data_IF_182628482377
#
_entry.id   IF_182628482377
#
_cell.length_a   1.000
_cell.length_b   1.000
_cell.length_c   1.000
_cell.angle_alpha   90.00
_cell.angle_beta   90.00
_cell.angle_gamma   90.00
#
_symmetry.space_group_name_H-M   'P 1'
#
loop_
_entity.id
_entity.type
_entity.pdbx_description
1 polymer ?
#
# COMPACT_ATOMS: atom_id res chain seq x y z
N UNK A 1 -23.77 27.10 -3.08
CA UNK A 1 -24.87 25.99 -2.02
C UNK A 1 -25.12 25.07 -3.24
N UNK A 2 -24.62 23.88 -3.33
CA UNK A 2 -25.12 22.78 -4.72
C UNK A 2 -26.51 22.60 -3.55
N UNK A 3 -27.38 21.83 -3.98
CA UNK A 3 -28.37 21.43 -3.15
C UNK A 3 -28.80 19.59 -3.46
N UNK A 4 -29.58 19.09 -3.10
CA UNK A 4 -29.07 17.07 -2.70
C UNK A 4 -30.13 16.55 -3.59
N UNK A 5 -30.33 17.12 -4.95
CA UNK A 5 -31.49 16.13 -5.72
C UNK A 5 -30.93 15.41 -6.66
N UNK A 6 -29.73 15.65 -7.12
CA UNK A 6 -29.33 14.62 -8.07
C UNK A 6 -28.69 13.27 -8.27
N UNK A 7 -28.59 12.86 -6.31
CA UNK A 7 -27.95 11.25 -6.21
C UNK A 7 -29.00 10.84 -6.01
N UNK A 8 -30.87 10.25 -6.51
CA UNK A 8 -31.48 9.13 -6.54
C UNK A 8 -31.48 8.39 -7.39
N UNK A 9 -30.77 8.58 -8.95
CA UNK A 9 -31.13 7.63 -9.67
C UNK A 9 -30.34 6.41 -10.07
N UNK A 10 -29.40 5.85 -9.24
CA UNK A 10 -28.26 4.92 -9.15
C UNK A 10 -28.37 3.67 -8.45
N UNK A 11 -29.72 3.43 -7.86
CA UNK A 11 -29.82 2.32 -7.06
C UNK A 11 -31.14 1.30 -6.94
N UNK A 12 -31.12 1.50 -8.77
CA UNK A 12 -32.47 0.43 -8.89
C UNK A 12 -32.00 0.04 -10.24
N UNK A 13 -31.18 -1.46 -10.38
CA UNK A 13 -31.50 -1.74 -11.27
C UNK A 13 -30.92 -3.61 -10.78
N UNK A 14 -31.90 -4.79 -11.01
CA UNK A 14 -31.36 -6.39 -10.05
C UNK A 14 -31.09 -7.05 -11.29
N UNK A 15 -29.90 -7.86 -10.95
CA UNK A 15 -29.54 -8.69 -11.51
C UNK A 15 -30.43 -10.01 -12.74
N UNK A 16 -30.34 -9.74 -14.01
CA UNK A 16 -30.19 -11.11 -14.82
C UNK A 16 -29.28 -11.63 -15.62
N UNK A 17 -28.42 -11.98 -15.80
CA UNK A 17 -27.93 -13.14 -16.36
C UNK A 17 -29.55 -14.47 -16.87
N UNK A 18 -28.97 -15.10 -17.99
CA UNK A 18 -28.02 -15.28 -19.02
C UNK A 18 -28.51 -15.39 -20.67
N UNK A 19 -27.56 -15.47 -21.48
CA UNK A 19 -28.04 -16.74 -22.27
C UNK A 19 -26.81 -16.40 -23.87
N UNK A 20 -26.23 -17.63 -24.02
CA UNK A 20 -25.60 -17.88 -25.36
C UNK A 20 -26.31 -17.53 -26.52
N UNK A 21 -25.62 -16.94 -28.04
CA UNK A 21 -25.49 -17.56 -29.05
C UNK A 21 -24.99 -16.75 -30.12
N UNK A 22 -24.07 -17.28 -30.36
CA UNK A 22 -23.65 -17.03 -31.96
C UNK A 22 -24.17 -15.59 -32.78
N UNK A 23 -22.63 -15.10 -33.53
CA UNK A 23 -22.66 -15.84 -35.04
C UNK A 23 -20.92 -14.72 -35.37
N UNK A 24 -20.32 -15.56 -35.86
CA UNK A 24 -19.23 -15.43 -36.49
C UNK A 24 -19.68 -14.68 -38.20
N UNK A 25 -19.15 -13.71 -38.52
CA UNK A 25 -19.05 -13.50 -40.21
C UNK A 25 -18.30 -13.12 -40.52
N UNK A 26 -17.28 -13.81 -41.27
CA UNK A 26 -16.48 -13.85 -42.24
C UNK A 26 -15.79 -12.56 -42.94
N UNK A 27 -14.26 -12.24 -42.76
CA UNK A 27 -13.70 -12.00 -43.82
C UNK A 27 -13.87 -11.81 -44.86
N UNK A 28 -14.24 -10.40 -45.79
CA UNK A 28 -13.99 -9.97 -47.03
C UNK A 28 -12.56 -8.94 -46.85
N UNK A 29 -11.47 -9.56 -47.70
CA UNK A 29 -10.03 -8.35 -48.20
C UNK A 29 -10.96 -7.42 -49.30
N UNK A 30 -10.62 -6.07 -49.67
CA UNK A 30 -9.93 -5.01 -50.65
C UNK A 30 -10.36 -4.20 -49.47
N UNK A 31 -8.94 -3.57 -49.34
CA UNK A 31 -7.94 -2.70 -50.43
C UNK A 31 -8.54 -1.61 -50.66
N UNK A 32 -7.35 -0.61 -49.86
CA UNK A 32 -7.41 0.75 -49.58
C UNK A 32 -5.96 1.53 -49.20
N UNK A 33 -4.85 1.63 -49.38
CA UNK A 33 -3.70 1.88 -49.43
C UNK A 33 -3.78 4.23 -48.53
N UNK A 34 -3.83 4.21 -47.50
CA UNK A 34 -3.09 5.52 -46.81
C UNK A 34 -2.30 5.49 -45.87
N UNK A 35 -1.55 5.90 -46.11
CA UNK A 35 -0.12 6.36 -45.36
C UNK A 35 0.73 5.97 -43.96
N UNK A 36 1.54 5.75 -43.95
CA UNK A 36 2.39 5.29 -43.02
C UNK A 36 3.45 6.53 -42.62
N UNK A 37 2.75 7.13 -40.73
CA UNK A 37 4.44 7.54 -40.42
C UNK A 37 5.08 6.40 -39.35
N UNK A 38 6.02 6.58 -39.42
CA UNK A 38 6.98 5.84 -38.71
C UNK A 38 7.68 6.43 -37.67
N UNK A 39 7.24 6.74 -36.74
CA UNK A 39 7.69 7.48 -35.85
C UNK A 39 8.37 6.31 -35.00
N UNK A 40 9.58 6.29 -35.77
CA UNK A 40 10.81 5.80 -35.31
C UNK A 40 11.49 5.96 -33.91
N UNK A 41 10.33 5.97 -32.77
CA UNK A 41 10.73 6.41 -32.00
C UNK A 41 12.20 5.91 -30.96
N UNK A 42 13.52 6.15 -31.38
CA UNK A 42 14.83 5.17 -30.52
C UNK A 42 15.02 5.56 -29.46
N UNK A 43 15.23 4.34 -28.98
CA UNK A 43 15.60 4.05 -27.60
C UNK A 43 16.17 5.20 -27.06
N UNK A 44 15.43 6.34 -25.82
CA UNK A 44 16.17 7.16 -25.19
C UNK A 44 17.50 6.23 -24.33
N UNK A 45 18.33 5.79 -24.43
CA UNK A 45 19.41 5.32 -23.43
C UNK A 45 18.96 5.89 -22.02
N UNK A 46 18.59 4.21 -21.44
CA UNK A 46 18.42 4.50 -20.06
C UNK A 46 19.57 5.24 -19.49
N UNK A 47 19.28 6.79 -18.47
CA UNK A 47 19.88 7.12 -17.94
C UNK A 47 20.36 6.69 -17.04
N UNK A 48 20.80 5.57 -16.71
CA UNK A 48 21.47 4.95 -15.20
C UNK A 48 21.52 6.53 -14.05
N UNK A 49 19.90 6.41 -13.38
CA UNK A 49 20.30 7.94 -12.55
C UNK A 49 20.86 7.21 -11.41
N UNK A 50 22.22 7.63 -11.48
CA UNK A 50 22.95 7.21 -10.04
C UNK A 50 22.39 8.08 -9.12
N UNK A 51 21.35 7.46 -8.14
CA UNK A 51 20.70 8.41 -6.91
C UNK A 51 21.87 8.97 -6.37
N UNK A 52 21.76 10.14 -5.64
CA UNK A 52 22.53 11.04 -5.23
C UNK A 52 23.24 10.45 -3.61
N UNK A 53 24.33 9.73 -3.78
CA UNK A 53 25.45 9.51 -2.72
C UNK A 53 24.87 10.49 -1.58
N UNK A 54 24.54 9.96 -0.13
CA UNK A 54 24.02 10.32 0.82
C UNK A 54 25.34 11.25 1.44
N UNK A 55 24.93 12.11 1.38
CA UNK A 55 25.33 13.88 2.06
C UNK A 55 24.96 13.42 3.29
N UNK A 56 26.27 13.10 4.25
CA UNK A 56 26.47 12.91 5.56
C UNK A 56 25.24 13.99 6.38
N UNK A 57 24.00 13.08 6.81
CA UNK A 57 23.04 13.62 7.43
C UNK A 57 23.27 13.95 8.70
N UNK A 58 22.99 15.15 9.01
CA UNK A 58 22.69 15.18 10.94
C UNK A 58 22.24 13.83 11.42
N UNK A 59 22.23 13.05 12.42
CA UNK A 59 21.59 12.10 12.42
C UNK A 59 20.46 12.49 12.68
N UNK A 60 19.31 12.28 12.01
CA UNK A 60 18.17 12.21 11.81
C UNK A 60 17.43 11.28 13.18
N UNK A 61 16.87 12.26 14.29
CA UNK A 61 16.39 11.69 15.55
C UNK A 61 15.26 10.49 14.60
N UNK A 62 15.23 10.40 13.55
CA UNK A 62 14.19 9.14 13.48
C UNK A 62 14.14 8.71 11.91
N UNK A 63 14.95 7.68 11.64
CA UNK A 63 15.19 7.62 10.12
C UNK A 63 13.79 7.04 8.81
N UNK A 64 12.75 7.34 9.28
CA UNK A 64 11.42 7.22 8.77
C UNK A 64 11.19 8.20 8.11
N UNK A 65 10.83 7.92 6.26
CA UNK A 65 10.75 8.54 5.18
C UNK A 65 9.38 8.72 5.68
N UNK A 66 9.43 9.93 4.78
CA UNK A 66 7.58 10.90 5.21
C UNK A 66 6.31 9.50 4.81
N UNK A 67 6.86 9.32 3.63
CA UNK A 67 6.50 8.04 2.81
C UNK A 67 5.80 7.00 3.64
N UNK A 68 6.53 6.54 4.62
CA UNK A 68 6.58 5.66 5.16
C UNK A 68 5.56 5.31 6.25
N UNK A 69 5.44 7.05 7.49
CA UNK A 69 4.79 7.53 8.01
C UNK A 69 3.46 7.31 7.91
N UNK A 70 3.49 8.22 6.60
CA UNK A 70 2.20 8.09 6.18
C UNK A 70 1.08 6.78 5.65
N UNK A 71 2.01 5.78 5.35
CA UNK A 71 1.39 4.48 5.17
C UNK A 71 1.11 3.79 6.39
N UNK A 72 2.20 3.82 7.35
CA UNK A 72 1.94 3.46 9.05
C UNK A 72 0.65 4.08 9.55
N UNK A 73 0.73 5.30 9.18
CA UNK A 73 -0.52 5.82 9.99
C UNK A 73 -2.22 5.28 8.99
N UNK A 74 -2.07 5.38 8.10
CA UNK A 74 -3.30 4.70 7.33
C UNK A 74 -3.62 3.71 7.53
N UNK A 75 -2.80 2.20 7.96
CA UNK A 75 -2.74 0.87 8.34
C UNK A 75 -3.20 0.96 9.43
N UNK A 76 -2.48 1.96 10.64
CA UNK A 76 -2.97 2.13 12.02
C UNK A 76 -4.56 2.57 12.14
N UNK A 77 -4.59 3.85 11.46
CA UNK A 77 -6.61 4.05 11.33
C UNK A 77 -7.35 3.16 10.56
N UNK A 78 -7.01 1.92 9.77
CA UNK A 78 -7.43 1.23 9.35
C UNK A 78 -7.71 -0.32 10.87
N UNK A 79 -6.61 -0.57 11.34
CA UNK A 79 -6.73 -1.32 12.70
C UNK A 79 -7.80 -0.92 13.90
N UNK A 80 -7.91 0.47 13.36
CA UNK A 80 -8.48 1.31 14.80
C UNK A 80 -9.88 2.16 14.31
N UNK A 81 -10.43 1.54 13.71
CA UNK A 81 -11.75 1.98 13.00
C UNK A 81 -11.98 3.00 12.13
N UNK A 82 -11.08 3.08 11.61
CA UNK A 82 -11.19 4.13 10.11
C UNK A 82 -10.31 5.35 9.84
N UNK A 83 -11.06 5.89 8.92
CA UNK A 83 -9.81 7.04 8.94
C UNK A 83 -10.57 8.63 9.02
N UNK A 84 -10.71 8.66 10.97
CA UNK A 84 -11.04 9.78 11.85
C UNK A 84 -10.00 10.47 11.99
N UNK A 85 -10.18 11.90 12.07
CA UNK A 85 -8.99 12.69 12.95
C UNK A 85 -8.77 12.13 14.12
N UNK A 86 -9.52 11.30 15.19
CA UNK A 86 -8.84 11.17 16.53
C UNK A 86 -8.15 9.75 16.15
N UNK A 87 -8.02 8.79 15.89
CA UNK A 87 -7.50 7.81 15.23
C UNK A 87 -6.18 8.03 14.46
N UNK A 88 -6.16 9.17 13.54
CA UNK A 88 -5.45 9.91 13.25
C UNK A 88 -4.25 10.43 13.66
N UNK A 89 -4.66 11.27 15.39
CA UNK A 89 -3.79 11.82 16.35
C UNK A 89 -3.42 10.62 17.02
N UNK A 90 -3.93 9.16 16.99
CA UNK A 90 -3.26 8.33 18.15
C UNK A 90 -2.55 7.56 17.15
N UNK A 91 -2.72 7.00 15.86
CA UNK A 91 -1.70 6.89 14.92
C UNK A 91 -0.33 7.37 14.80
N UNK A 92 -0.33 8.75 14.55
CA UNK A 92 0.58 9.35 14.62
C UNK A 92 1.71 9.36 16.08
N UNK A 93 1.23 9.67 17.47
CA UNK A 93 2.19 9.46 17.99
C UNK A 93 2.04 7.46 18.19
N UNK A 94 2.30 6.80 17.39
CA UNK A 94 2.02 5.07 17.25
C UNK A 94 3.31 4.78 16.31
N UNK A 95 3.08 5.88 15.45
CA UNK A 95 4.40 5.71 14.67
C UNK A 95 5.35 6.01 15.24
N UNK A 96 5.59 7.45 15.63
CA UNK A 96 6.80 8.02 16.48
C UNK A 96 7.39 6.99 17.77
N UNK A 97 6.64 6.13 18.30
CA UNK A 97 7.00 5.35 18.96
C UNK A 97 7.58 4.30 18.89
N UNK A 98 7.18 3.50 17.45
CA UNK A 98 7.96 2.52 16.81
C UNK A 98 9.09 3.12 16.96
N UNK A 99 9.16 3.99 15.89
CA UNK A 99 10.29 4.04 15.22
C UNK A 99 11.57 4.51 16.10
N UNK A 100 11.00 4.89 17.15
CA UNK A 100 12.29 5.35 18.70
C UNK A 100 12.71 3.92 19.02
N UNK A 101 12.14 3.09 18.63
CA UNK A 101 12.70 1.33 19.32
C UNK A 101 13.20 0.74 17.95
N UNK A 102 13.31 1.05 16.41
CA UNK A 102 13.57 -0.01 15.39
C UNK A 102 14.15 1.04 14.37
N UNK A 103 14.98 0.89 13.51
CA UNK A 103 15.49 1.46 12.22
C UNK A 103 14.15 1.39 11.15
N UNK A 104 14.28 2.36 10.39
CA UNK A 104 13.47 1.95 9.36
C UNK A 104 13.78 0.95 8.28
N UNK A 105 14.96 0.44 8.57
CA UNK A 105 15.36 -0.96 7.40
C UNK A 105 14.64 -2.48 8.50
N UNK A 106 14.72 -2.10 9.56
CA UNK A 106 14.14 -3.44 10.61
C UNK A 106 13.40 -3.42 10.09
N UNK A 107 12.03 -2.19 10.20
CA UNK A 107 10.93 -2.12 10.38
C UNK A 107 9.98 -2.63 9.13
N UNK A 108 10.66 -1.92 8.04
CA UNK A 108 10.27 -2.25 6.45
C UNK A 108 9.76 -3.91 6.23
N UNK A 109 11.70 -4.39 6.99
CA UNK A 109 11.44 -6.16 6.60
C UNK A 109 10.44 -7.02 7.57
N UNK A 110 10.38 -6.15 8.70
CA UNK A 110 9.32 -6.49 9.67
C UNK A 110 7.96 -6.82 9.59
N UNK A 111 7.71 -5.31 8.52
CA UNK A 111 6.39 -5.22 7.62
C UNK A 111 6.59 -6.46 6.82
N UNK A 112 7.25 -6.93 6.17
CA UNK A 112 7.33 -8.08 4.97
C UNK A 112 6.88 -9.23 5.91
N UNK A 113 7.95 -9.51 6.74
CA UNK A 113 8.07 -10.60 7.22
C UNK A 113 6.46 -11.18 8.15
N UNK A 114 5.57 -9.88 8.48
CA UNK A 114 4.29 -9.60 9.18
C UNK A 114 3.64 -10.14 8.41
N UNK A 115 3.03 -9.45 7.51
CA UNK A 115 2.26 -9.72 5.89
C UNK A 115 2.13 -11.18 5.36
N UNK A 116 3.67 -11.24 4.98
CA UNK A 116 3.50 -12.72 4.27
C UNK A 116 3.82 -13.99 5.21
N UNK A 117 4.14 -13.98 6.11
CA UNK A 117 3.96 -14.30 7.09
C UNK A 117 2.42 -16.16 6.99
N UNK A 118 1.39 -15.18 6.83
CA UNK A 118 0.04 -16.46 6.94
C UNK A 118 0.46 -16.65 5.25
N UNK A 119 1.04 -17.05 4.18
CA UNK A 119 1.16 -17.31 2.64
C UNK A 119 0.85 -18.86 2.77
N UNK A 120 0.44 -19.47 2.29
CA UNK A 120 0.13 -21.10 2.22
C UNK A 120 1.20 -21.16 1.80
N UNK A 121 1.15 -22.89 1.64
CA UNK A 121 2.24 -23.57 1.12
C UNK A 121 4.01 -23.15 1.00
N UNK A 122 4.89 -23.71 0.39
CA UNK A 122 6.49 -23.36 0.78
C UNK A 122 6.38 -22.13 0.38
N UNK A 123 6.14 -21.92 -0.58
CA UNK A 123 6.20 -20.09 -0.73
C UNK A 123 5.81 -19.21 0.76
N UNK A 124 5.61 -19.53 1.68
CA UNK A 124 5.85 -19.30 3.01
C UNK A 124 6.28 -19.27 3.68
N UNK A 125 7.19 -20.32 3.38
CA UNK A 125 8.39 -21.46 4.27
C UNK A 125 9.48 -19.99 4.30
N UNK A 126 9.87 -19.33 2.93
CA UNK A 126 10.38 -18.37 2.79
C UNK A 126 10.68 -17.30 3.62
N UNK A 127 9.27 -16.59 4.37
CA UNK A 127 9.09 -15.77 5.32
C UNK A 127 9.23 -16.20 6.80
N UNK A 128 9.00 -17.52 7.31
CA UNK A 128 8.82 -18.26 8.48
C UNK A 128 10.34 -19.10 8.82
N UNK A 129 10.94 -19.31 8.04
CA UNK A 129 11.98 -20.13 8.33
C UNK A 129 13.76 -19.48 8.89
N UNK A 130 13.24 -18.17 8.14
CA UNK A 130 14.57 -17.47 8.28
C UNK A 130 14.46 -16.88 10.08
N UNK A 131 15.94 -16.91 10.88
CA UNK A 131 16.03 -16.54 12.41
C UNK A 131 15.72 -15.19 12.22
N UNK A 132 16.03 -14.11 11.25
CA UNK A 132 15.86 -12.75 10.98
C UNK A 132 14.28 -12.49 11.12
N UNK A 133 13.44 -13.46 10.84
CA UNK A 133 12.20 -13.46 10.50
C UNK A 133 11.20 -13.29 12.18
N UNK A 134 11.53 -14.04 13.21
CA UNK A 134 11.79 -13.82 14.20
C UNK A 134 11.72 -13.17 15.25
N UNK A 135 13.26 -12.54 15.12
CA UNK A 135 13.93 -11.63 15.63
C UNK A 135 12.65 -10.20 15.21
N UNK A 136 13.19 -9.85 14.02
CA UNK A 136 12.24 -8.77 13.26
C UNK A 136 10.38 -8.22 13.76
N UNK A 137 10.31 -9.65 13.93
CA UNK A 137 8.61 -9.44 14.00
C UNK A 137 8.22 -9.28 15.68
N UNK A 138 9.08 -9.66 16.56
CA UNK A 138 8.96 -9.59 17.74
C UNK A 138 9.14 -8.39 18.11
N UNK A 139 10.27 -8.10 17.62
CA UNK A 139 10.29 -6.60 18.10
C UNK A 139 9.88 -5.71 17.12
N UNK A 140 9.20 -5.80 16.05
CA UNK A 140 7.94 -4.73 15.73
C UNK A 140 6.93 -4.94 16.66
N UNK A 141 6.32 -6.37 17.03
CA UNK A 141 5.21 -6.31 18.35
C UNK A 141 5.92 -5.95 19.48
N UNK A 142 6.33 -6.02 19.82
CA UNK A 142 7.61 -5.02 21.07
C UNK A 142 7.16 -3.51 21.04
N UNK A 143 7.21 -3.09 19.90
CA UNK A 143 7.14 -1.39 19.54
C UNK A 143 5.58 -1.14 19.07
N UNK A 144 4.85 -2.42 18.53
CA UNK A 144 3.29 -2.19 18.47
C UNK A 144 2.27 -1.89 20.04
N UNK A 145 3.47 -3.25 20.84
CA UNK A 145 2.72 -3.52 22.47
C UNK A 145 3.07 -1.75 23.10
N UNK A 146 3.87 -0.88 22.99
CA UNK A 146 4.44 -0.10 23.48
C UNK A 146 3.55 0.93 23.28
N UNK A 147 3.39 1.47 21.84
CA UNK A 147 2.53 2.36 21.46
C UNK A 147 1.48 2.38 21.86
N UNK A 148 0.70 1.28 22.21
CA UNK A 148 -0.37 1.10 22.87
C UNK A 148 -0.80 2.42 23.99
N UNK A 149 0.43 3.16 24.38
CA UNK A 149 -0.14 3.89 25.34
C UNK A 149 0.10 5.42 24.73
N UNK A 150 -0.36 5.29 23.19
CA UNK A 150 -0.76 6.66 21.98
C UNK A 150 -2.02 6.22 22.60
N UNK A 151 -3.35 5.07 23.07
CA UNK A 151 -4.56 5.13 22.73
C UNK A 151 -5.21 4.94 23.93
N UNK A 152 -6.08 6.33 24.17
CA UNK A 152 -6.90 6.42 25.02
C UNK A 152 -8.02 5.11 25.04
N UNK A 153 -8.24 4.38 26.38
CA UNK A 153 -9.27 3.68 26.52
C UNK A 153 -10.75 4.43 26.77
N UNK A 154 -11.63 5.45 25.39
CA UNK A 154 -12.73 5.91 25.53
C UNK A 154 -13.80 5.36 25.67
N UNK A 155 -14.42 5.84 27.07
CA UNK A 155 -15.81 4.73 27.14
C UNK A 155 -16.78 4.80 25.65
N UNK A 156 -17.41 3.60 25.56
CA UNK A 156 -18.42 3.62 24.40
C UNK A 156 -19.25 4.86 24.46
N UNK A 157 -19.95 5.57 23.48
CA UNK A 157 -21.10 6.37 23.82
C UNK A 157 -22.56 5.76 24.23
#
# INVERSE_FOLDING_TARGET
>A
MMTASDYSGFLTMPFTRPSTAMRAVHFILLGGLLMAEPVAAKPKAASAQKGPESSKALPLVNDFPTQARVESVMQCMAEHGGSNLDNMYHCVCAIDKIANRMSFKDYSESLTFTYMFDTPGDKGGEFRDPPQSKILRDRLKAAKEESQTCFPKLPAP
#
